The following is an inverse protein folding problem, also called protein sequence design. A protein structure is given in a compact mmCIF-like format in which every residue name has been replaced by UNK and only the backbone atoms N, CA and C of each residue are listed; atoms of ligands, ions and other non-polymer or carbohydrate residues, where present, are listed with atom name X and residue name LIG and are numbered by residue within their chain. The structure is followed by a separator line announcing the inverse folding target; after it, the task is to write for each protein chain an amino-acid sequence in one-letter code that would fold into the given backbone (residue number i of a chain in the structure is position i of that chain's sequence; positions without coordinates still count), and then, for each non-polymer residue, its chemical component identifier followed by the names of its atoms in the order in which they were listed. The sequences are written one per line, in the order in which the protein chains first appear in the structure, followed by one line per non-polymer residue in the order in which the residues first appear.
data_IF_728500658726
#
_entry.id   IF_728500658726
#
_cell.length_a   1.000
_cell.length_b   1.000
_cell.length_c   1.000
_cell.angle_alpha   90.00
_cell.angle_beta   90.00
_cell.angle_gamma   90.00
#
_symmetry.space_group_name_H-M   'P 1'
#
loop_
_entity.id
_entity.type
_entity.pdbx_description
1 polymer ?
#
# COMPACT_ATOMS: atom_id res chain seq x y z
N UNK A 1 8.81 -4.18 -11.51
CA UNK A 1 7.46 -4.46 -11.82
C UNK A 1 6.67 -4.82 -9.97
N UNK A 2 5.67 -4.57 -9.76
CA UNK A 2 5.02 -4.08 -8.11
C UNK A 2 4.28 -5.58 -8.12
N UNK A 3 3.25 -5.99 -9.54
CA UNK A 3 2.11 -7.57 -8.95
C UNK A 3 3.30 -8.75 -8.54
N UNK A 4 4.57 -8.70 -9.26
CA UNK A 4 5.08 -10.09 -8.88
C UNK A 4 5.82 -10.01 -7.28
N UNK A 5 5.99 -8.79 -6.35
CA UNK A 5 6.27 -8.71 -5.37
C UNK A 5 5.42 -8.70 -4.22
N UNK A 6 4.12 -8.17 -4.51
CA UNK A 6 2.82 -8.35 -4.14
C UNK A 6 2.31 -10.10 -3.97
N UNK A 7 2.17 -10.83 -5.01
CA UNK A 7 2.44 -12.30 -5.18
C UNK A 7 3.16 -13.01 -4.38
N UNK A 8 4.58 -12.62 -3.88
CA UNK A 8 5.47 -13.32 -3.11
C UNK A 8 5.25 -12.91 -1.58
N UNK A 9 4.19 -11.91 -1.45
CA UNK A 9 4.32 -11.63 -0.03
C UNK A 9 3.07 -11.99 0.04
N UNK A 10 2.09 -12.46 -0.68
CA UNK A 10 0.74 -13.22 -0.42
C UNK A 10 1.56 -15.00 -0.36
N UNK A 11 1.82 -14.91 -1.10
CA UNK A 11 2.66 -16.74 -1.04
C UNK A 11 3.47 -16.87 0.20
N UNK A 12 4.28 -15.96 0.82
CA UNK A 12 4.90 -15.53 1.99
C UNK A 12 3.40 -15.83 3.19
N UNK A 13 2.66 -15.62 2.86
CA UNK A 13 1.63 -15.07 4.43
C UNK A 13 1.50 -13.78 4.80
N UNK A 14 2.55 -12.66 4.26
CA UNK A 14 2.47 -11.40 4.83
C UNK A 14 1.64 -10.57 4.62
N UNK A 15 1.17 -10.66 2.91
CA UNK A 15 -0.21 -10.54 2.36
C UNK A 15 -1.40 -10.73 2.40
N UNK A 16 -2.80 -10.43 2.79
CA UNK A 16 -3.79 -11.07 2.59
C UNK A 16 -4.56 -9.75 1.51
N UNK A 17 -4.64 -10.74 0.11
CA UNK A 17 -5.90 -10.24 -0.81
C UNK A 17 -6.11 -10.99 -1.79
N UNK A 18 -7.39 -10.67 -2.31
CA UNK A 18 -7.88 -11.79 -3.26
C UNK A 18 -7.07 -11.77 -4.49
N UNK A 19 -7.12 -10.70 -5.11
CA UNK A 19 -6.71 -10.53 -6.28
C UNK A 19 -5.48 -9.16 -6.24
N UNK A 20 -4.30 -9.68 -7.38
CA UNK A 20 -3.29 -8.84 -7.25
C UNK A 20 -3.17 -7.67 -7.88
N UNK A 21 -4.77 -7.90 -8.95
CA UNK A 21 -4.43 -6.56 -9.86
C UNK A 21 -5.08 -5.37 -8.69
N UNK A 22 -6.55 -5.46 -8.23
CA UNK A 22 -7.10 -4.89 -7.50
C UNK A 22 -6.13 -4.18 -5.83
N UNK A 23 -4.98 -5.20 -5.49
CA UNK A 23 -4.11 -4.59 -4.43
C UNK A 23 -3.33 -3.72 -5.55
N UNK A 24 -2.66 -4.18 -6.06
CA UNK A 24 -1.80 -3.04 -7.03
C UNK A 24 -2.45 -1.63 -7.21
N UNK A 25 -3.69 -1.72 -7.50
CA UNK A 25 -5.09 -0.05 -7.89
C UNK A 25 -4.98 0.41 -6.50
N UNK A 26 -5.19 -0.30 -5.55
CA UNK A 26 -5.26 0.40 -4.33
C UNK A 26 -3.90 0.63 -3.81
N UNK A 27 -2.70 0.21 -3.83
CA UNK A 27 -0.91 0.86 -3.64
C UNK A 27 -1.34 2.08 -4.84
N UNK A 28 -1.70 2.10 -5.73
CA UNK A 28 -1.14 3.02 -6.41
C UNK A 28 -1.73 4.06 -5.80
N UNK A 29 -3.09 3.77 -5.94
CA UNK A 29 -4.06 4.92 -5.76
C UNK A 29 -3.76 5.91 -4.35
N UNK A 30 -3.20 4.77 -3.31
CA UNK A 30 -3.17 5.33 -2.35
C UNK A 30 -1.63 6.35 -2.20
N UNK A 31 -0.43 5.82 -3.17
CA UNK A 31 0.45 6.78 -3.28
C UNK A 31 0.24 7.98 -4.27
N UNK A 32 -0.71 7.86 -5.74
CA UNK A 32 -1.06 9.51 -5.78
C UNK A 32 -2.14 10.07 -5.56
N UNK A 33 -3.08 9.91 -4.84
CA UNK A 33 -3.93 10.07 -3.81
C UNK A 33 -3.06 11.85 -2.52
N UNK A 34 -1.90 10.68 -2.15
CA UNK A 34 -0.58 12.00 -1.39
C UNK A 34 -0.39 13.32 -2.43
N UNK A 35 0.07 12.54 -3.48
CA UNK A 35 0.66 13.58 -4.46
C UNK A 35 -0.05 14.69 -5.02
N UNK A 36 -1.43 13.63 -5.34
CA UNK A 36 -2.42 14.84 -6.10
C UNK A 36 -3.04 16.08 -4.86
N UNK A 37 -3.26 15.50 -3.56
CA UNK A 37 -3.65 16.17 -2.99
C UNK A 37 -2.53 17.63 -2.15
N UNK A 38 -1.00 17.25 -2.35
CA UNK A 38 -0.25 18.14 -1.91
C UNK A 38 0.17 18.96 -3.27
N UNK A 39 -0.53 18.87 -4.26
CA UNK A 39 -0.74 19.57 -5.62
C UNK A 39 -1.52 20.78 -5.90
N UNK A 40 -2.86 19.92 -5.13
CA UNK A 40 -4.31 20.54 -5.09
C UNK A 40 -4.08 21.60 -3.97
N UNK A 41 -3.54 21.41 -3.33
CA UNK A 41 -2.88 22.66 -1.90
C UNK A 41 -1.99 23.77 -2.31
N UNK A 42 -1.32 23.51 -3.64
CA UNK A 42 -0.17 24.81 -4.02
C UNK A 42 0.98 24.21 -3.62
N UNK A 43 1.05 23.05 -2.88
CA UNK A 43 2.66 22.40 -2.34
C UNK A 43 3.38 22.42 -3.34
N UNK A 44 4.68 22.73 -3.54
CA UNK A 44 5.48 22.12 -4.21
C UNK A 44 5.97 20.98 -4.71
N UNK A 45 5.84 20.56 -5.17
CA UNK A 45 6.20 18.41 -5.18
C UNK A 45 7.86 18.78 -5.83
N UNK A 46 8.68 18.35 -4.43
CA UNK A 46 9.76 18.26 -4.62
C UNK A 46 9.84 16.96 -4.89
N UNK A 47 10.87 16.69 -6.06
CA UNK A 47 11.00 15.33 -6.70
C UNK A 47 12.60 14.98 -5.92
N UNK A 48 12.63 15.30 -4.87
CA UNK A 48 13.81 15.08 -4.13
C UNK A 48 13.51 13.51 -3.64
N UNK A 49 14.93 12.47 -3.54
CA UNK A 49 14.88 11.22 -2.93
C UNK A 49 13.60 11.49 -1.91
N UNK A 50 14.02 12.22 -1.05
CA UNK A 50 13.78 12.14 0.67
C UNK A 50 11.91 12.35 0.68
N UNK A 51 11.51 12.88 -0.34
CA UNK A 51 9.98 13.30 -0.89
C UNK A 51 9.38 12.08 -0.88
N UNK A 52 9.84 11.51 -1.84
CA UNK A 52 9.61 10.26 -2.64
C UNK A 52 9.32 9.06 -1.86
N UNK A 53 10.90 8.76 -1.26
CA UNK A 53 10.80 7.78 -0.15
C UNK A 53 9.84 8.17 1.23
N UNK A 54 9.60 9.66 1.47
CA UNK A 54 8.38 9.50 2.53
C UNK A 54 7.37 9.21 1.97
N UNK A 55 6.64 9.43 0.96
CA UNK A 55 5.48 9.29 0.11
C UNK A 55 5.29 7.96 0.45
N UNK A 56 6.36 6.95 -0.53
CA UNK A 56 6.58 5.91 -0.97
C UNK A 56 6.37 4.94 0.76
N UNK A 57 6.78 5.26 1.85
CA UNK A 57 6.95 4.70 2.95
C UNK A 57 5.56 4.85 3.72
N UNK A 58 4.79 5.89 3.53
CA UNK A 58 3.47 6.59 3.88
C UNK A 58 2.32 5.43 3.21
N UNK A 59 2.52 5.20 2.30
CA UNK A 59 1.75 4.26 1.24
C UNK A 59 1.94 2.99 1.63
N UNK A 60 3.01 2.26 1.94
CA UNK A 60 3.21 1.19 2.06
C UNK A 60 2.54 1.00 3.96
N UNK A 61 2.29 1.67 4.56
CA UNK A 61 2.42 1.47 6.32
C UNK A 61 0.68 1.38 6.32
N UNK A 62 -0.48 2.55 5.17
CA UNK A 62 -1.49 2.23 4.80
C UNK A 62 -1.70 1.02 3.78
N UNK A 63 -1.26 0.95 3.23
CA UNK A 63 -1.40 -0.56 2.20
C UNK A 63 -1.37 -1.95 3.06
N UNK A 64 -0.47 -1.76 3.79
CA UNK A 64 -0.04 -3.01 5.52
C UNK A 64 -1.00 -3.15 6.31
N UNK A 65 -1.43 -1.53 6.43
CA UNK A 65 -2.89 -1.89 7.29
C UNK A 65 -4.57 -2.57 6.79
N UNK A 66 -4.27 -2.34 4.87
CA UNK A 66 -5.38 -2.47 4.54
C UNK A 66 -5.13 -4.39 4.52
N UNK A 67 -3.68 -4.36 3.66
CA UNK A 67 -3.88 -5.85 3.26
C UNK A 67 -2.67 -6.48 4.21
N UNK A 68 -2.18 -6.18 5.19
CA UNK A 68 -1.57 -7.14 6.17
C UNK A 68 -1.93 -7.93 6.65
N UNK A 69 -1.31 -9.31 6.61
CA UNK A 69 -1.94 -10.88 7.00
C UNK A 69 -2.34 -10.68 8.52
N UNK A 70 -2.22 -9.75 9.08
CA UNK A 70 -1.62 -9.78 10.43
C UNK A 70 -3.24 -8.57 11.09
N UNK A 71 -3.59 -7.81 10.15
CA UNK A 71 -4.91 -7.49 10.54
C UNK A 71 -5.91 -7.97 10.35
N UNK A 72 -5.93 -9.21 10.58
CA UNK A 72 -7.34 -10.07 10.24
C UNK A 72 -7.86 -9.94 11.58
N UNK A 73 -9.35 -9.42 11.86
CA UNK A 73 -9.63 -9.29 13.10
C UNK A 73 -9.85 -11.08 13.42
N UNK A 74 -9.76 -11.62 14.51
CA UNK A 74 -9.43 -13.16 15.07
C UNK A 74 -11.02 -13.15 15.17
N UNK A 75 -11.65 -13.96 13.72
CA UNK A 75 -12.71 -14.84 13.55
C UNK A 75 -12.49 -15.60 13.97
N UNK A 76 -13.93 -16.38 15.26
CA UNK A 76 -13.65 -17.21 16.08
C UNK A 76 -13.26 -18.81 15.15
N UNK A 77 -11.88 -19.00 16.40
CA UNK A 77 -11.54 -20.38 15.62
C UNK A 77 -12.71 -21.43 16.14
N UNK A 78 -13.33 -21.82 15.27
CA UNK A 78 -13.68 -23.11 15.09
C UNK A 78 -12.63 -24.47 15.27
N UNK A 79 -12.68 -24.71 16.90
CA UNK A 79 -12.47 -26.26 17.14
C UNK A 79 -13.44 -27.63 17.07
#
# INVERSE_FOLDING_TARGET
RLKPVLEAGREAGLLDFADSETAFRTFFGLVARDVQMRLLLGDRLELTEATIGGDAARATQQFLALHGANNRPLGPRAG
#
